data_IF_513771886231
#
_entry.id   IF_513771886231
#
_cell.length_a   1.000
_cell.length_b   1.000
_cell.length_c   1.000
_cell.angle_alpha   90.00
_cell.angle_beta   90.00
_cell.angle_gamma   90.00
#
_symmetry.space_group_name_H-M   'P 1'
#
loop_
_entity.id
_entity.type
_entity.pdbx_description
1 polymer ?
#
# COMPACT_ATOMS: atom_id res chain seq x y z
N UNK A 1 -16.30 51.72 -25.60
CA UNK A 1 -15.85 52.76 -24.78
C UNK A 1 -15.41 51.51 -23.79
N UNK A 2 -15.04 50.88 -23.58
CA UNK A 2 -14.92 49.77 -22.78
C UNK A 2 -14.58 49.64 -21.82
N UNK A 3 -14.52 49.27 -20.31
CA UNK A 3 -13.63 48.85 -19.34
C UNK A 3 -14.17 47.25 -19.31
N UNK A 4 -13.43 46.33 -19.44
CA UNK A 4 -13.57 44.95 -18.92
C UNK A 4 -12.10 44.99 -18.13
N UNK A 5 -12.06 45.00 -16.90
CA UNK A 5 -11.24 44.50 -15.99
C UNK A 5 -11.19 43.75 -15.92
N UNK A 6 -9.69 43.08 -16.79
CA UNK A 6 -9.40 41.85 -16.60
C UNK A 6 -9.09 41.41 -14.92
N UNK A 7 -9.87 40.35 -14.50
CA UNK A 7 -9.27 39.85 -13.17
C UNK A 7 -8.46 38.69 -14.15
N UNK A 8 -7.24 39.37 -13.41
CA UNK A 8 -5.93 38.13 -13.40
C UNK A 8 -6.48 37.08 -12.50
N UNK A 9 -7.52 36.01 -12.98
CA UNK A 9 -7.40 34.72 -12.43
C UNK A 9 -5.90 34.33 -11.52
N UNK A 10 -6.07 34.40 -10.16
CA UNK A 10 -5.01 33.80 -8.85
C UNK A 10 -4.37 32.93 -9.61
N UNK A 11 -3.20 32.35 -9.36
CA UNK A 11 -2.48 31.13 -9.70
C UNK A 11 -3.44 30.22 -9.07
N UNK A 12 -3.52 29.14 -9.46
CA UNK A 12 -4.48 28.29 -8.39
C UNK A 12 -3.50 27.51 -7.52
N UNK A 13 -3.94 27.94 -6.34
CA UNK A 13 -2.39 27.55 -5.15
C UNK A 13 -2.39 26.06 -5.61
N UNK A 14 -0.28 25.72 -5.22
CA UNK A 14 -0.43 24.50 -5.62
C UNK A 14 -0.65 23.14 -4.97
N UNK A 15 -1.98 22.34 -5.46
CA UNK A 15 -2.79 21.41 -4.85
C UNK A 15 -3.13 21.50 -3.71
N UNK A 16 -4.23 21.86 -3.10
CA UNK A 16 -5.06 21.45 -2.36
C UNK A 16 -5.73 19.84 -2.06
N UNK A 17 -5.06 18.87 -1.51
CA UNK A 17 -5.46 17.70 -2.08
C UNK A 17 -5.99 17.19 -0.48
N UNK A 18 -7.05 16.53 -0.32
CA UNK A 18 -7.30 15.88 0.48
C UNK A 18 -6.49 14.97 1.16
N UNK A 19 -6.09 13.70 0.30
CA UNK A 19 -4.83 12.23 0.44
C UNK A 19 -4.25 12.28 -0.41
N UNK A 20 -3.17 11.50 -0.14
CA UNK A 20 -1.85 10.81 -1.46
C UNK A 20 -2.04 9.62 -0.90
N UNK A 21 -1.27 8.86 -2.20
CA UNK A 21 -0.84 7.42 -2.63
C UNK A 21 -0.15 7.17 -2.74
N UNK A 22 1.19 6.81 -1.81
CA UNK A 22 2.34 6.88 -2.37
C UNK A 22 2.41 5.13 -2.47
N UNK A 23 3.25 4.93 -3.82
CA UNK A 23 3.54 3.65 -4.38
C UNK A 23 4.50 3.34 -5.02
N UNK A 24 4.96 2.50 -5.45
CA UNK A 24 5.54 1.53 -6.65
C UNK A 24 5.18 0.93 -7.41
N UNK A 25 6.16 0.16 -8.16
CA UNK A 25 6.07 -0.58 -9.34
C UNK A 25 6.37 -2.08 -9.19
N UNK A 26 5.81 -2.99 -9.16
CA UNK A 26 6.21 -4.48 -9.13
C UNK A 26 6.54 -5.10 -10.36
N UNK A 27 6.50 -4.50 -11.43
CA UNK A 27 7.17 -4.87 -12.63
C UNK A 27 7.96 -4.24 -13.06
N UNK A 28 8.82 -4.11 -14.63
CA UNK A 28 9.48 -3.05 -15.62
C UNK A 28 8.01 -2.57 -16.34
N UNK A 29 7.25 -3.59 -16.61
CA UNK A 29 5.94 -3.41 -17.54
C UNK A 29 5.27 -2.28 -16.52
N UNK A 30 4.94 -2.28 -15.41
CA UNK A 30 3.97 -1.20 -14.60
C UNK A 30 4.63 0.12 -15.01
N UNK A 31 6.18 -0.09 -14.44
CA UNK A 31 6.89 1.21 -14.47
C UNK A 31 6.61 2.23 -15.65
N UNK A 32 6.77 1.17 -16.99
CA UNK A 32 6.79 1.70 -18.32
C UNK A 32 5.66 2.17 -18.72
N UNK A 33 4.28 2.05 -18.21
CA UNK A 33 2.79 2.34 -17.87
C UNK A 33 2.88 3.44 -17.04
N UNK A 34 3.70 3.66 -15.95
CA UNK A 34 3.95 5.23 -15.25
C UNK A 34 4.51 6.05 -15.91
N UNK A 35 6.08 5.41 -16.78
CA UNK A 35 6.69 6.45 -17.45
C UNK A 35 5.86 6.97 -18.56
N UNK A 36 4.89 6.00 -19.53
CA UNK A 36 4.01 6.64 -20.42
C UNK A 36 3.24 7.27 -20.03
N UNK A 37 2.18 7.73 -18.88
CA UNK A 37 1.68 8.45 -18.25
C UNK A 37 2.23 9.75 -17.87
N UNK A 38 3.59 9.69 -17.52
CA UNK A 38 4.54 10.91 -16.71
C UNK A 38 4.91 11.69 -18.75
N UNK A 39 5.13 10.75 -19.39
CA UNK A 39 5.65 11.43 -20.90
C UNK A 39 4.18 12.06 -21.42
N UNK A 40 3.06 11.56 -21.26
CA UNK A 40 2.00 11.92 -21.75
C UNK A 40 1.51 11.31 -23.62
N UNK A 41 0.48 11.47 -24.13
CA UNK A 41 0.41 10.30 -25.09
C UNK A 41 0.83 10.34 -26.57
N UNK A 42 1.52 11.53 -26.71
CA UNK A 42 1.92 12.06 -28.09
C UNK A 42 3.61 11.14 -27.77
N UNK A 43 4.03 10.85 -26.62
CA UNK A 43 5.24 9.77 -27.16
C UNK A 43 5.46 8.59 -26.90
N UNK A 44 6.39 7.76 -28.61
CA UNK A 44 6.35 6.45 -28.50
C UNK A 44 6.67 5.83 -26.76
N UNK A 45 6.54 4.33 -26.47
CA UNK A 45 6.52 3.75 -25.48
C UNK A 45 7.91 3.92 -25.34
N UNK A 46 9.03 3.68 -24.32
CA UNK A 46 10.79 3.61 -24.06
C UNK A 46 10.84 1.63 -23.70
N UNK A 47 11.33 1.44 -24.66
CA UNK A 47 11.96 0.16 -24.83
C UNK A 47 12.75 0.10 -23.23
N UNK A 48 12.47 -0.97 -23.00
CA UNK A 48 12.76 -1.26 -21.21
C UNK A 48 14.60 -1.38 -20.88
N UNK A 49 14.81 -1.37 -21.43
CA UNK A 49 16.44 -0.79 -20.87
C UNK A 49 16.67 0.25 -21.03
N UNK A 50 16.26 1.10 -21.72
CA UNK A 50 16.05 2.60 -21.54
C UNK A 50 15.46 3.11 -20.39
N UNK A 51 14.18 2.63 -19.82
CA UNK A 51 13.65 2.63 -18.46
C UNK A 51 14.14 2.09 -17.42
N UNK A 52 14.84 1.30 -17.30
CA UNK A 52 16.04 0.45 -16.40
C UNK A 52 17.23 1.27 -16.13
N UNK A 53 17.58 2.05 -17.25
CA UNK A 53 18.27 3.11 -17.16
C UNK A 53 18.07 4.59 -16.60
N UNK A 54 16.90 4.52 -16.91
CA UNK A 54 16.75 5.92 -16.58
C UNK A 54 15.70 6.10 -14.93
N UNK A 55 14.67 5.37 -15.13
CA UNK A 55 13.91 5.04 -13.90
C UNK A 55 14.29 5.15 -12.41
N UNK A 56 15.80 4.66 -12.00
CA UNK A 56 16.30 4.92 -10.73
C UNK A 56 16.43 6.30 -10.56
N UNK A 57 16.68 7.45 -11.28
CA UNK A 57 17.46 8.76 -11.72
C UNK A 57 15.74 9.70 -10.99
N UNK A 58 14.53 8.99 -11.36
CA UNK A 58 13.31 9.67 -11.03
C UNK A 58 13.26 9.72 -9.47
N UNK A 59 13.00 11.36 -9.06
CA UNK A 59 12.61 11.38 -7.84
C UNK A 59 11.12 10.86 -7.34
N UNK A 60 10.86 10.76 -6.29
CA UNK A 60 9.18 10.78 -6.10
C UNK A 60 8.54 11.54 -6.64
N UNK A 61 7.60 11.89 -7.21
CA UNK A 61 6.59 13.00 -7.93
C UNK A 61 5.46 12.50 -7.68
N UNK A 62 4.25 13.07 -8.12
CA UNK A 62 2.96 13.11 -8.89
C UNK A 62 2.76 12.52 -10.20
N UNK A 63 1.88 11.52 -10.27
CA UNK A 63 1.96 10.75 -10.86
C UNK A 63 0.78 11.21 -11.89
N UNK A 64 -0.61 11.46 -11.30
CA UNK A 64 -1.67 11.52 -11.67
C UNK A 64 -2.50 11.93 -10.49
N UNK A 65 -3.81 12.59 -10.79
CA UNK A 65 -4.80 12.85 -9.81
C UNK A 65 -5.89 12.45 -9.60
N UNK A 66 -6.15 12.07 -8.78
CA UNK A 66 -7.61 11.14 -8.16
C UNK A 66 -8.50 11.87 -7.59
N UNK A 67 -9.94 11.99 -8.19
CA UNK A 67 -11.44 12.20 -7.82
C UNK A 67 -12.25 11.72 -7.34
N UNK A 68 -12.39 11.43 -6.12
CA UNK A 68 -13.69 10.41 -5.40
C UNK A 68 -14.87 11.06 -4.83
N UNK A 69 -15.44 10.00 -4.89
CA UNK A 69 -16.81 10.73 -4.90
C UNK A 69 -18.04 9.58 -4.01
N UNK A 70 -18.18 9.64 -2.20
CA UNK A 70 -18.83 8.54 -1.42
C UNK A 70 -20.16 8.79 -2.10
N UNK A 71 -20.98 7.38 -2.06
CA UNK A 71 -22.16 7.15 -1.73
C UNK A 71 -23.35 8.47 -0.85
N UNK A 72 -23.08 8.69 -0.16
CA UNK A 72 -23.28 9.64 0.67
C UNK A 72 -22.77 11.62 -0.19
N UNK A 73 -22.58 11.07 -0.92
CA UNK A 73 -22.20 12.66 -2.12
C UNK A 73 -20.62 13.19 -1.72
N UNK A 74 -20.15 13.16 -0.67
CA UNK A 74 -19.17 13.75 0.06
C UNK A 74 -17.99 13.43 -1.44
N UNK A 75 -17.23 14.24 -1.52
CA UNK A 75 -15.82 14.59 -2.51
C UNK A 75 -14.41 14.33 -1.75
N UNK A 76 -13.78 14.01 -2.37
CA UNK A 76 -12.19 13.94 -1.98
C UNK A 76 -11.29 14.45 -3.49
N UNK A 77 -10.25 15.02 -2.96
CA UNK A 77 -9.14 15.06 -4.08
C UNK A 77 -8.06 14.50 -3.76
N UNK A 78 -7.41 13.48 -5.04
CA UNK A 78 -5.93 12.92 -4.41
C UNK A 78 -4.76 12.94 -5.16
N UNK A 79 -4.17 12.68 -4.83
CA UNK A 79 -2.41 12.13 -5.79
C UNK A 79 -1.99 11.49 -5.94
N UNK A 80 -1.92 10.46 -6.55
CA UNK A 80 -0.48 9.50 -6.61
C UNK A 80 0.64 9.94 -6.73
N UNK A 81 1.39 9.32 -5.66
CA UNK A 81 2.99 9.57 -5.70
C UNK A 81 3.71 8.10 -6.13
N UNK A 82 4.39 8.63 -7.05
CA UNK A 82 4.95 6.97 -7.06
C UNK A 82 6.75 7.14 -6.25
N UNK A 83 7.15 6.66 -5.82
CA UNK A 83 8.45 6.62 -5.05
C UNK A 83 9.87 6.23 -5.90
N UNK A 84 9.11 5.78 -7.54
CA UNK A 84 10.47 5.19 -8.49
C UNK A 84 10.96 4.20 -7.46
N UNK A 85 11.02 3.24 -6.68
CA UNK A 85 11.54 2.19 -6.20
C UNK A 85 11.93 1.11 -7.28
N UNK A 86 12.94 0.84 -8.00
CA UNK A 86 13.41 0.02 -8.79
C UNK A 86 12.35 -1.22 -8.85
N UNK A 87 11.38 -2.07 -9.66
CA UNK A 87 11.20 -3.41 -9.31
C UNK A 87 12.52 -4.54 -9.17
N UNK A 88 13.22 -4.27 -9.23
CA UNK A 88 14.96 -5.35 -9.23
C UNK A 88 15.42 -4.96 -7.53
N UNK A 89 15.15 -3.70 -7.48
CA UNK A 89 15.93 -3.17 -5.78
C UNK A 89 15.03 -3.25 -4.42
N UNK A 90 13.98 -4.56 -4.20
CA UNK A 90 13.21 -4.90 -3.32
C UNK A 90 14.38 -5.55 -2.35
N UNK A 91 15.73 -5.98 -2.30
CA UNK A 91 16.18 -6.22 -1.34
C UNK A 91 17.14 -5.70 -0.39
N UNK A 92 17.05 -6.41 0.77
CA UNK A 92 18.12 -5.52 1.67
C UNK A 92 19.20 -4.16 1.25
N UNK A 93 19.97 -4.87 0.46
CA UNK A 93 21.07 -4.07 0.22
C UNK A 93 20.63 -2.53 -0.36
N UNK A 94 18.93 -2.33 -0.69
CA UNK A 94 18.59 -1.14 -1.33
C UNK A 94 17.81 -0.78 -0.49
N UNK A 95 17.70 -0.95 0.85
CA UNK A 95 17.05 -0.45 2.01
C UNK A 95 16.90 1.03 2.37
N UNK A 96 17.91 1.84 2.31
CA UNK A 96 18.89 3.21 3.00
C UNK A 96 18.11 3.66 1.48
N UNK A 97 18.37 3.41 0.17
CA UNK A 97 17.81 4.06 -0.96
C UNK A 97 16.22 4.05 -1.05
N UNK A 98 15.70 3.00 -0.47
CA UNK A 98 14.33 2.56 -0.45
C UNK A 98 13.91 3.83 0.22
N UNK A 99 14.14 3.81 1.15
CA UNK A 99 13.74 4.85 2.42
C UNK A 99 13.98 5.92 2.00
N UNK A 100 15.27 6.58 1.59
CA UNK A 100 15.29 7.67 1.26
C UNK A 100 13.61 8.57 -0.19
N UNK A 101 13.43 7.30 -0.75
CA UNK A 101 12.60 7.42 -1.62
C UNK A 101 11.26 7.42 -1.21
N UNK A 102 11.04 7.01 -0.21
CA UNK A 102 9.80 7.01 0.95
C UNK A 102 9.43 7.69 1.37
N UNK A 103 10.31 8.29 2.09
CA UNK A 103 10.83 9.72 2.77
C UNK A 103 10.56 11.38 1.73
N UNK A 104 10.90 10.88 0.61
CA UNK A 104 10.79 12.10 -0.33
C UNK A 104 9.51 11.66 -0.87
N UNK A 105 8.95 10.98 -1.20
CA UNK A 105 7.37 10.86 -1.26
C UNK A 105 6.32 11.28 -0.45
N UNK A 106 6.93 10.91 1.22
CA UNK A 106 6.19 11.52 2.32
C UNK A 106 6.45 13.32 1.91
N UNK A 107 7.63 13.79 2.17
CA UNK A 107 7.58 15.01 2.29
C UNK A 107 6.83 16.09 0.81
N UNK A 108 6.86 14.78 -0.37
CA UNK A 108 5.90 15.57 -1.36
C UNK A 108 4.28 16.14 -1.01
N UNK A 109 4.33 14.51 -0.22
CA UNK A 109 2.77 14.55 -0.02
C UNK A 109 2.25 15.81 0.75
N UNK A 110 3.15 16.09 1.93
CA UNK A 110 2.92 16.81 2.98
C UNK A 110 2.98 18.78 2.25
N UNK A 111 4.13 18.64 1.31
CA UNK A 111 4.08 19.78 0.14
C UNK A 111 2.91 19.90 -0.12
N UNK A 112 2.62 18.66 -1.02
CA UNK A 112 0.74 18.85 -1.54
C UNK A 112 -0.59 19.41 -0.53
N UNK A 113 0.03 19.39 0.46
CA UNK A 113 -0.88 19.81 1.52
C UNK A 113 -2.51 18.28 1.61
N UNK A 114 -1.45 16.89 1.71
CA UNK A 114 -2.32 15.99 2.20
C UNK A 114 -2.70 15.63 3.30
N UNK A 115 -3.72 15.62 3.91
CA UNK A 115 -4.22 15.16 5.10
C UNK A 115 -4.23 14.03 5.42
N UNK A 116 -4.20 13.53 5.01
CA UNK A 116 -3.83 11.71 5.27
C UNK A 116 -2.84 11.19 3.87
N UNK A 117 -1.75 10.14 3.95
CA UNK A 117 -1.45 9.59 3.16
C UNK A 117 -0.88 8.54 3.35
N UNK A 118 -1.49 7.25 2.20
CA UNK A 118 -1.30 5.57 2.19
C UNK A 118 0.02 5.26 2.17
N UNK A 119 0.68 4.84 2.57
CA UNK A 119 1.78 3.74 2.07
C UNK A 119 1.81 2.95 1.56
N UNK A 120 1.39 2.18 0.19
CA UNK A 120 1.68 1.07 -0.25
C UNK A 120 2.59 0.30 -0.93
N UNK A 121 2.10 -0.84 -0.44
CA UNK A 121 2.95 -1.66 -0.87
C UNK A 121 4.62 -2.18 -0.01
N UNK A 122 5.44 -2.37 -0.50
CA UNK A 122 6.85 -2.25 -0.20
C UNK A 122 7.31 -1.37 0.89
N UNK A 123 6.54 0.36 0.41
CA UNK A 123 6.67 1.33 1.14
C UNK A 123 6.13 1.25 2.41
N UNK A 124 5.10 0.43 3.06
CA UNK A 124 4.28 0.30 4.39
C UNK A 124 5.44 -0.61 4.95
N UNK A 125 5.78 -1.41 4.70
CA UNK A 125 7.25 -2.63 4.97
C UNK A 125 8.31 -1.89 5.35
N UNK A 126 8.75 -1.05 4.35
CA UNK A 126 9.86 -0.05 5.02
C UNK A 126 10.17 0.42 6.07
N UNK A 127 8.50 0.73 6.13
CA UNK A 127 8.58 2.01 7.64
C UNK A 127 7.70 0.83 8.73
N UNK A 128 7.33 -0.04 8.35
CA UNK A 128 6.60 -1.05 9.53
C UNK A 128 7.34 -0.41 10.75
N UNK A 129 6.55 -0.04 11.92
CA UNK A 129 6.67 -0.08 13.39
C UNK A 129 7.68 0.84 13.30
N UNK A 130 7.88 1.77 12.30
CA UNK A 130 9.09 2.70 12.16
C UNK A 130 8.49 4.30 11.42
N UNK A 131 6.92 4.74 11.70
CA UNK A 131 6.67 5.71 11.52
C UNK A 131 7.35 6.88 11.49
N UNK A 132 7.78 6.88 13.11
CA UNK A 132 8.88 8.16 13.34
C UNK A 132 9.27 8.12 12.44
N UNK A 133 9.92 8.00 11.42
CA UNK A 133 11.08 7.70 10.61
C UNK A 133 10.45 8.63 9.30
N UNK A 134 9.01 8.91 9.21
CA UNK A 134 8.80 10.18 8.05
C UNK A 134 8.68 11.43 8.49
N UNK A 135 8.71 12.68 7.23
CA UNK A 135 8.90 13.49 7.85
C UNK A 135 7.59 14.18 8.28
N UNK A 136 7.46 14.92 9.29
CA UNK A 136 5.94 15.60 10.22
C UNK A 136 6.16 16.78 9.10
N UNK A 137 4.15 17.02 9.14
CA UNK A 137 3.77 18.07 8.55
C UNK A 137 2.49 18.26 8.89
N UNK A 138 2.03 19.80 9.17
CA UNK A 138 1.06 20.00 10.36
C UNK A 138 -0.18 19.42 9.81
N UNK A 139 -1.02 18.78 10.47
CA UNK A 139 -2.04 17.83 9.89
C UNK A 139 -1.85 16.63 9.03
N UNK A 140 -0.96 16.22 8.61
CA UNK A 140 -0.43 15.28 7.75
C UNK A 140 -0.68 13.71 8.44
N UNK A 141 -1.67 12.72 8.26
CA UNK A 141 -1.01 11.72 9.20
C UNK A 141 -0.91 10.63 8.03
N UNK A 142 0.11 9.41 8.69
CA UNK A 142 -0.06 8.12 8.01
C UNK A 142 -0.63 7.30 8.13
N UNK A 143 -0.47 6.24 7.03
CA UNK A 143 -1.54 4.34 7.48
C UNK A 143 -0.98 3.81 6.13
N UNK A 144 -0.86 2.84 6.45
CA UNK A 144 -0.30 1.51 5.78
C UNK A 144 -1.62 1.10 4.95
N UNK A 145 -2.70 1.71 5.64
CA UNK A 145 -3.99 0.92 5.07
C UNK A 145 -3.96 -0.68 5.40
N UNK A 146 -3.48 -1.17 6.06
CA UNK A 146 -3.39 -2.82 6.19
C UNK A 146 -4.91 -3.23 7.35
N UNK A 147 -5.15 -2.27 7.86
CA UNK A 147 -6.20 -2.90 8.06
C UNK A 147 -7.88 -2.81 7.13
N UNK A 148 -7.87 -1.53 6.91
CA UNK A 148 -8.50 -2.10 5.30
C UNK A 148 -8.44 -3.23 4.80
N UNK A 149 -7.39 -3.54 3.96
CA UNK A 149 -6.58 -4.61 3.32
C UNK A 149 -7.25 -6.00 4.10
N UNK A 150 -7.15 -6.07 5.09
CA UNK A 150 -7.75 -7.24 6.31
C UNK A 150 -9.33 -7.54 6.04
N UNK A 151 -9.99 -5.83 6.32
CA UNK A 151 -11.07 -6.01 6.30
C UNK A 151 -12.06 -6.56 4.45
N UNK A 152 -11.16 -6.06 3.69
CA UNK A 152 -10.98 -6.95 2.14
C UNK A 152 -11.14 -8.55 2.26
N UNK A 153 -9.75 -9.08 2.43
CA UNK A 153 -9.71 -10.86 2.39
C UNK A 153 -10.64 -11.53 3.81
N UNK A 154 -11.06 -10.81 4.53
CA UNK A 154 -12.07 -11.30 5.28
C UNK A 154 -13.33 -11.48 4.87
N UNK A 155 -13.62 -10.41 3.85
CA UNK A 155 -15.11 -10.44 3.32
C UNK A 155 -14.99 -11.14 1.80
N UNK A 156 -13.93 -10.89 1.37
CA UNK A 156 -13.30 -11.95 0.09
C UNK A 156 -13.06 -13.55 0.47
N UNK A 157 -13.15 -13.82 1.58
CA UNK A 157 -13.03 -15.37 2.09
C UNK A 157 -14.38 -15.59 2.39
N UNK A 158 -15.32 -14.94 3.08
CA UNK A 158 -16.64 -15.24 3.43
C UNK A 158 -17.58 -15.64 2.23
N UNK A 159 -17.02 -14.37 1.07
CA UNK A 159 -18.00 -14.29 0.23
C UNK A 159 -17.86 -15.28 -0.97
N UNK A 160 -16.46 -15.81 -0.91
CA UNK A 160 -15.95 -16.97 -1.95
C UNK A 160 -16.56 -18.22 -1.39
N UNK A 161 -16.61 -18.17 -0.29
CA UNK A 161 -17.11 -19.54 0.92
C UNK A 161 -18.74 -19.71 0.65
N UNK A 162 -19.17 -18.53 0.91
CA UNK A 162 -20.57 -18.99 0.33
C UNK A 162 -21.32 -19.55 -1.22
N UNK A 163 -20.28 -18.75 -1.82
CA UNK A 163 -20.16 -18.89 -3.47
C UNK A 163 -19.80 -20.40 -3.97
N UNK A 164 -18.66 -21.15 -2.88
CA UNK A 164 -18.47 -22.52 -3.32
C UNK A 164 -19.38 -23.59 -2.55
N UNK A 165 -20.17 -23.28 -1.73
CA UNK A 165 -20.56 -24.25 -0.91
C UNK A 165 -20.05 -24.66 0.37
N UNK A 166 -18.58 -24.18 0.66
CA UNK A 166 -17.43 -24.01 1.49
C UNK A 166 -18.06 -23.48 3.34
N UNK A 167 -18.25 -24.62 4.17
CA UNK A 167 -18.46 -24.02 5.23
C UNK A 167 -17.26 -23.77 6.20
N UNK A 168 -16.95 -22.72 6.32
CA UNK A 168 -15.87 -22.51 7.27
C UNK A 168 -15.27 -22.87 8.27
N UNK A 169 -16.80 -23.33 9.51
CA UNK A 169 -16.28 -23.67 10.48
C UNK A 169 -15.91 -25.34 10.37
N UNK A 170 -15.92 -26.23 9.37
CA UNK A 170 -15.56 -27.24 8.91
C UNK A 170 -14.46 -26.94 8.06
N UNK A 171 -14.10 -25.87 7.62
CA UNK A 171 -12.22 -25.98 6.81
C UNK A 171 -11.20 -25.78 7.75
N UNK A 172 -9.70 -25.98 7.63
CA UNK A 172 -8.88 -25.38 7.58
C UNK A 172 -8.31 -24.55 7.17
N UNK A 173 -7.66 -23.38 7.66
CA UNK A 173 -7.11 -22.30 7.31
C UNK A 173 -5.48 -22.26 6.95
N UNK A 174 -4.93 -22.24 5.81
CA UNK A 174 -3.66 -21.81 6.15
C UNK A 174 -3.44 -20.62 5.74
N UNK A 175 -2.34 -19.54 6.52
CA UNK A 175 -1.88 -18.13 6.30
C UNK A 175 -0.40 -18.65 6.14
N UNK A 176 0.03 -18.13 4.56
CA UNK A 176 0.99 -17.67 4.63
C UNK A 176 1.52 -16.29 4.69
N UNK A 177 2.95 -16.06 5.62
CA UNK A 177 3.17 -14.58 5.63
C UNK A 177 2.53 -14.33 7.13
N UNK A 178 2.19 -15.39 7.95
CA UNK A 178 0.79 -14.93 8.97
C UNK A 178 1.70 -14.34 10.10
N UNK A 179 3.00 -13.86 10.51
CA UNK A 179 3.36 -12.86 11.23
C UNK A 179 3.28 -11.93 10.53
N UNK A 180 3.06 -10.88 9.32
CA UNK A 180 3.08 -9.97 8.50
C UNK A 180 1.53 -9.27 9.54
N UNK A 181 1.66 -7.12 9.16
CA UNK A 181 0.67 -7.27 9.61
C UNK A 181 -0.73 -7.56 9.39
N UNK A 182 -0.77 -7.40 8.04
CA UNK A 182 -1.83 -8.12 7.40
C UNK A 182 -2.14 -9.45 7.54
N UNK A 183 -1.14 -10.30 7.99
CA UNK A 183 -1.22 -12.33 8.14
C UNK A 183 -2.10 -12.49 9.26
N UNK A 184 -1.16 -11.70 10.52
CA UNK A 184 -1.40 -11.84 11.62
C UNK A 184 -3.07 -10.91 11.76
N UNK A 185 -3.46 -10.40 11.41
CA UNK A 185 -4.58 -9.75 11.41
C UNK A 185 -5.96 -10.02 10.11
N UNK A 186 -5.37 -11.21 9.79
CA UNK A 186 -6.20 -11.96 8.89
C UNK A 186 -6.54 -12.82 10.09
N UNK A 187 -5.41 -13.52 10.65
CA UNK A 187 -5.78 -15.04 11.57
C UNK A 187 -6.71 -14.32 12.77
N UNK A 188 -6.35 -13.35 13.20
CA UNK A 188 -7.30 -12.85 14.39
C UNK A 188 -8.65 -12.99 14.09
N UNK A 189 -9.09 -12.39 12.34
CA UNK A 189 -9.99 -11.81 12.08
C UNK A 189 -10.91 -13.55 11.56
N UNK A 190 -10.07 -14.25 11.31
CA UNK A 190 -10.99 -15.65 10.75
C UNK A 190 -10.98 -17.16 11.57
N UNK A 191 -9.37 -16.77 12.66
CA UNK A 191 -9.28 -18.16 13.51
C UNK A 191 -10.70 -18.74 14.38
N UNK A 192 -11.68 -17.51 15.11
CA UNK A 192 -12.42 -17.96 15.66
C UNK A 192 -13.74 -18.65 14.79
N UNK A 193 -13.49 -18.62 13.41
CA UNK A 193 -14.89 -19.26 12.46
C UNK A 193 -14.36 -19.70 11.46
N UNK A 194 -13.75 -20.55 12.09
CA UNK A 194 -12.91 -22.05 11.01
C UNK A 194 -12.35 -23.10 11.98
N UNK A 195 -12.54 -24.21 11.13
CA UNK A 195 -11.98 -25.46 12.44
C UNK A 195 -10.38 -25.48 13.02
N UNK A 196 -9.76 -24.88 12.68
CA UNK A 196 -8.40 -24.59 12.54
C UNK A 196 -7.41 -24.12 11.57
N UNK A 197 -6.56 -23.25 12.59
CA UNK A 197 -5.24 -22.49 11.70
C UNK A 197 -3.93 -23.45 11.20
N UNK A 198 -3.14 -22.99 9.91
CA UNK A 198 -2.46 -23.48 9.80
C UNK A 198 -1.64 -22.20 9.95
N UNK A 199 -0.67 -21.71 10.50
CA UNK A 199 -0.17 -20.45 10.74
C UNK A 199 1.32 -20.24 10.22
N UNK A 200 2.10 -20.11 8.80
CA UNK A 200 3.56 -20.17 7.92
C UNK A 200 4.04 -18.73 8.12
N UNK A 201 5.02 -18.61 8.34
CA UNK A 201 6.64 -17.81 8.40
C UNK A 201 7.42 -18.15 8.93
N UNK A 202 8.49 -17.21 8.46
CA UNK A 202 9.97 -17.58 8.78
C UNK A 202 10.14 -17.37 10.41
N UNK A 203 9.28 -16.78 11.12
CA UNK A 203 9.61 -16.32 12.27
C UNK A 203 8.83 -17.26 13.30
N UNK A 204 10.04 -18.39 13.96
CA UNK A 204 8.91 -18.80 14.75
C UNK A 204 8.85 -18.29 15.81
N UNK A 205 9.61 -17.67 16.62
CA UNK A 205 9.00 -16.75 17.75
C UNK A 205 8.05 -15.78 17.50
N UNK A 206 7.52 -15.37 16.76
CA UNK A 206 6.67 -14.45 16.03
C UNK A 206 5.30 -15.39 15.98
N UNK A 207 5.60 -16.84 15.29
CA UNK A 207 4.54 -17.57 14.86
C UNK A 207 3.60 -18.31 16.25
N UNK A 208 4.83 -18.82 17.00
CA UNK A 208 4.28 -19.25 18.53
C UNK A 208 3.56 -18.52 19.20
N UNK A 209 4.57 -17.14 19.18
CA UNK A 209 3.59 -16.36 19.95
C UNK A 209 1.72 -16.14 19.59
N UNK A 210 1.50 -15.51 17.87
CA UNK A 210 0.30 -15.25 17.40
C UNK A 210 -0.54 -17.18 17.67
N UNK A 211 0.14 -18.45 17.85
CA UNK A 211 -0.74 -19.33 18.11
C UNK A 211 -1.13 -19.05 19.82
N UNK A 212 -0.48 -19.00 20.56
CA UNK A 212 -0.95 -18.77 21.28
C UNK A 212 -2.06 -17.90 21.99
N UNK A 213 -1.91 -16.84 21.27
CA UNK A 213 -2.90 -15.79 21.30
C UNK A 213 -4.24 -16.35 20.81
N UNK A 214 -4.47 -16.75 19.68
CA UNK A 214 -5.48 -18.02 19.01
C UNK A 214 -6.16 -18.90 19.90
N UNK A 215 -4.77 -20.01 20.56
CA UNK A 215 -5.47 -21.20 21.18
C UNK A 215 -5.95 -20.28 22.48
N UNK A 216 -5.56 -18.82 22.82
CA UNK A 216 -6.12 -18.88 24.39
C UNK A 216 -7.67 -18.19 23.87
N UNK A 217 -7.95 -18.21 23.07
CA UNK A 217 -9.46 -17.59 22.26
C UNK A 217 -9.99 -19.48 21.79
N UNK A 218 -9.30 -20.39 22.01
CA UNK A 218 -10.02 -21.62 22.00
C UNK A 218 -9.73 -22.59 20.64
N UNK A 219 -8.98 -21.72 19.57
CA UNK A 219 -8.54 -21.98 18.40
C UNK A 219 -7.22 -22.91 18.25
N UNK A 220 -7.48 -23.82 17.59
CA UNK A 220 -6.72 -25.25 17.39
C UNK A 220 -5.40 -24.39 16.18
N UNK A 221 -4.42 -24.11 16.39
CA UNK A 221 -3.56 -23.48 15.84
C UNK A 221 -2.12 -24.59 15.54
N UNK A 222 -1.62 -24.27 14.40
CA UNK A 222 -0.73 -25.23 13.79
C UNK A 222 0.68 -24.30 13.32
N UNK A 223 1.84 -24.40 13.77
CA UNK A 223 2.66 -23.17 13.27
C UNK A 223 3.36 -24.23 11.94
N UNK A 224 4.14 -23.47 11.29
CA UNK A 224 4.78 -24.20 10.51
C UNK A 224 6.24 -23.49 9.60
N UNK A 225 7.29 -23.68 9.65
CA UNK A 225 8.46 -22.72 8.83
C UNK A 225 8.53 -22.80 7.52
N UNK A 226 8.15 -24.09 6.85
CA UNK A 226 8.03 -24.84 5.72
C UNK A 226 7.05 -24.85 4.47
N UNK A 227 6.56 -24.06 4.13
CA UNK A 227 5.28 -24.43 3.68
C UNK A 227 4.92 -25.56 2.81
N UNK A 228 6.12 -26.37 2.61
CA UNK A 228 5.97 -27.92 2.23
C UNK A 228 5.87 -29.04 3.12
N UNK A 229 6.09 -28.48 4.18
CA UNK A 229 5.40 -29.26 5.59
C UNK A 229 4.20 -29.31 6.32
#
# INVERSE_FOLDING_TARGET
MGDAVASVARPARPYDVDFALVGHQESWRAASDVLAILRGPKHAPLPEHEIKDIFPWIPPRAVCHVEVRSLAGAKARGVYIDSFIPPDRLEARYVHENLARVRGAAAYAIKAGAKIVSLGGFSSILIEGNLGQLPEGPGTVFTTGNTLTVGFIVQGIKKMCALKGRNLRRSTLLIVGATGDVGSGCARCLAPIVRRVLLNARNVERLEKLAAELEADGVQAEVATDPER
#
